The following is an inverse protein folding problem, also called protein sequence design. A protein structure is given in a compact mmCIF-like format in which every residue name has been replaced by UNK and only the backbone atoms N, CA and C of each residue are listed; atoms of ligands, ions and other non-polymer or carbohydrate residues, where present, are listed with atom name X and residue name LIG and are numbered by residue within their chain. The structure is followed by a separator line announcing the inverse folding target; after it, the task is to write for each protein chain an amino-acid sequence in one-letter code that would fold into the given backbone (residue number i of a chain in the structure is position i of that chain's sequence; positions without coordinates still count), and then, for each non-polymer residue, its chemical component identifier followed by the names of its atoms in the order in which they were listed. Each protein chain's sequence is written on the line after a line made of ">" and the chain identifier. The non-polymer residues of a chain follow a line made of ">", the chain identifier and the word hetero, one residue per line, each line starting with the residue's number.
data_IF_753401220250
#
_entry.id   IF_753401220250
#
_cell.length_a   1.000
_cell.length_b   1.000
_cell.length_c   1.000
_cell.angle_alpha   90.00
_cell.angle_beta   90.00
_cell.angle_gamma   90.00
#
_symmetry.space_group_name_H-M   'P 1'
#
loop_
_entity.id
_entity.type
_entity.pdbx_description
1 polymer ?
#
# COMPACT_ATOMS: atom_id res chain seq x y z
N UNK A 1 -2.33 -13.15 10.39
CA UNK A 1 -0.68 -13.20 9.88
C UNK A 1 -0.75 -12.73 11.43
N UNK A 2 0.13 -13.86 12.31
CA UNK A 2 0.22 -13.23 13.78
C UNK A 2 1.35 -12.38 13.83
N UNK A 3 1.76 -11.42 14.77
CA UNK A 3 3.01 -10.90 14.94
C UNK A 3 4.37 -11.63 14.99
N UNK A 4 4.27 -12.85 15.30
CA UNK A 4 5.81 -13.58 15.41
C UNK A 4 5.71 -14.56 13.79
N UNK A 5 4.27 -14.69 13.33
CA UNK A 5 4.63 -15.55 11.90
C UNK A 5 5.23 -14.07 10.68
N UNK A 6 4.66 -12.58 11.22
CA UNK A 6 5.25 -11.92 10.37
C UNK A 6 6.48 -11.37 10.34
N UNK A 7 7.32 -11.75 11.67
CA UNK A 7 8.56 -11.48 12.18
C UNK A 7 9.29 -12.53 11.54
N UNK A 8 8.96 -13.61 11.63
CA UNK A 8 10.04 -14.73 11.14
C UNK A 8 9.67 -14.55 9.61
N UNK A 9 8.67 -14.25 9.03
CA UNK A 9 8.57 -14.01 7.09
C UNK A 9 9.32 -13.00 6.59
N UNK A 10 9.28 -12.01 7.64
CA UNK A 10 10.36 -11.01 7.22
C UNK A 10 12.09 -10.77 6.93
N UNK A 11 12.34 -10.76 8.08
CA UNK A 11 13.79 -11.84 8.80
C UNK A 11 14.15 -12.73 7.57
N UNK A 12 13.09 -13.97 7.81
CA UNK A 12 13.80 -15.12 6.49
C UNK A 12 14.61 -14.53 4.71
N UNK A 13 13.83 -13.60 4.99
CA UNK A 13 14.27 -12.69 3.34
C UNK A 13 15.89 -11.65 3.74
N UNK A 14 16.40 -12.02 4.35
CA UNK A 14 17.29 -11.26 5.58
C UNK A 14 18.69 -12.33 5.96
N UNK A 15 20.05 -11.81 5.56
CA UNK A 15 20.86 -13.04 5.69
C UNK A 15 21.57 -13.09 7.26
N UNK A 16 21.37 -11.85 8.30
CA UNK A 16 21.34 -11.70 8.85
C UNK A 16 20.39 -11.97 9.94
N UNK A 17 19.69 -13.06 10.27
CA UNK A 17 18.46 -13.46 10.93
C UNK A 17 18.90 -13.89 11.92
N UNK A 18 20.23 -14.25 12.07
CA UNK A 18 20.44 -15.56 13.53
C UNK A 18 20.63 -15.03 14.70
N UNK A 19 21.70 -13.96 14.39
CA UNK A 19 21.89 -12.94 16.14
C UNK A 19 20.80 -12.40 16.85
N UNK A 20 19.76 -12.04 16.29
CA UNK A 20 18.40 -11.30 17.14
C UNK A 20 17.44 -12.14 17.95
N UNK A 21 17.52 -11.79 19.02
CA UNK A 21 16.09 -12.30 19.42
C UNK A 21 14.64 -12.21 19.16
N UNK A 22 13.89 -12.64 19.00
CA UNK A 22 12.82 -13.17 18.69
C UNK A 22 11.89 -12.11 18.93
N UNK A 23 11.61 -11.35 20.08
CA UNK A 23 11.20 -9.78 20.86
C UNK A 23 11.33 -9.10 20.23
N UNK A 24 13.02 -9.10 19.80
CA UNK A 24 13.57 -7.64 19.09
C UNK A 24 12.99 -7.83 17.69
N UNK A 25 13.10 -8.60 17.38
CA UNK A 25 12.39 -8.68 15.24
C UNK A 25 11.15 -8.36 15.05
N UNK A 26 10.22 -8.62 16.36
CA UNK A 26 8.47 -8.36 16.33
C UNK A 26 8.61 -6.79 17.04
N UNK A 27 9.83 -6.18 17.51
CA UNK A 27 9.09 -4.67 17.69
C UNK A 27 9.77 -4.07 16.30
N UNK A 28 11.33 -4.70 15.47
CA UNK A 28 11.77 -3.79 14.13
C UNK A 28 10.33 -4.31 13.31
N UNK A 29 9.83 -5.41 13.37
CA UNK A 29 8.23 -5.37 12.47
C UNK A 29 7.80 -4.27 12.43
N UNK A 30 6.96 -3.92 13.78
CA UNK A 30 6.05 -3.21 14.13
C UNK A 30 6.31 -1.71 13.83
N UNK A 31 7.67 -1.34 14.44
CA UNK A 31 8.14 -0.04 13.90
C UNK A 31 8.35 0.00 12.61
N UNK A 32 8.70 -0.84 11.63
CA UNK A 32 8.78 -0.86 10.34
C UNK A 32 7.57 -0.91 9.62
N UNK A 33 6.90 -1.47 10.46
CA UNK A 33 4.79 -1.42 9.63
C UNK A 33 4.61 -0.26 9.87
N UNK A 34 4.67 0.56 10.93
CA UNK A 34 4.33 2.11 11.41
C UNK A 34 4.56 2.78 10.42
N UNK A 35 6.42 2.74 9.95
CA UNK A 35 7.13 3.73 8.97
C UNK A 35 6.30 3.30 7.43
N UNK A 36 6.11 1.79 7.12
CA UNK A 36 5.68 1.82 6.06
C UNK A 36 4.35 2.55 5.59
N UNK A 37 3.17 2.53 6.49
CA UNK A 37 1.85 3.04 6.73
C UNK A 37 2.21 4.77 6.40
N UNK A 38 2.77 5.38 7.22
CA UNK A 38 3.60 6.69 7.00
C UNK A 38 4.12 7.19 6.04
N UNK A 39 5.02 6.04 4.84
CA UNK A 39 5.11 6.07 3.66
C UNK A 39 4.13 6.11 2.47
N UNK A 40 3.43 4.90 2.71
CA UNK A 40 2.04 4.83 2.08
C UNK A 40 1.24 6.23 2.18
N UNK A 41 0.39 6.69 2.77
CA UNK A 41 0.30 7.77 3.32
C UNK A 41 0.62 9.04 2.73
N UNK A 42 1.88 9.37 2.90
CA UNK A 42 2.53 10.45 1.77
C UNK A 42 2.95 10.26 0.51
N UNK A 43 3.09 9.39 -0.04
CA UNK A 43 3.27 9.16 -1.21
C UNK A 43 1.95 9.68 -1.91
N UNK A 44 0.85 8.52 -1.27
CA UNK A 44 -0.68 8.87 -1.55
C UNK A 44 -1.02 10.53 -1.50
N UNK A 45 -0.91 10.96 -0.29
CA UNK A 45 -1.07 12.56 -0.28
C UNK A 45 -0.71 13.23 -1.80
N UNK A 46 0.89 12.64 -1.62
CA UNK A 46 1.68 13.48 -2.87
C UNK A 46 0.76 13.05 -4.50
N UNK A 47 0.52 12.11 -4.68
CA UNK A 47 -0.20 11.67 -5.82
C UNK A 47 -1.80 12.03 -6.15
N UNK A 48 -2.40 12.27 -4.86
CA UNK A 48 -4.11 13.24 -4.71
C UNK A 48 -3.69 14.32 -5.28
N UNK A 49 -2.18 15.01 -4.90
CA UNK A 49 -2.46 16.31 -4.52
C UNK A 49 -1.98 16.91 -6.43
N UNK A 50 -1.10 15.88 -6.81
CA UNK A 50 -0.89 15.72 -8.27
C UNK A 50 -1.89 15.66 -8.83
N UNK A 51 -2.73 14.77 -8.94
CA UNK A 51 -3.75 14.17 -9.87
C UNK A 51 -4.80 15.48 -9.95
N UNK A 52 -4.78 16.52 -8.31
CA UNK A 52 -5.38 17.52 -8.36
C UNK A 52 -5.51 18.92 -9.15
N UNK A 53 -3.73 19.18 -8.71
CA UNK A 53 -3.15 20.38 -9.53
C UNK A 53 -2.67 20.03 -10.99
N UNK A 54 -2.84 18.71 -11.69
CA UNK A 54 -2.89 18.49 -13.13
C UNK A 54 -4.35 18.97 -13.69
N UNK A 55 -5.68 19.24 -13.07
CA UNK A 55 -6.73 19.23 -14.16
C UNK A 55 -7.46 18.06 -13.26
N UNK A 56 -7.16 17.20 -12.55
CA UNK A 56 -7.54 15.56 -12.29
C UNK A 56 -9.22 16.26 -12.23
N UNK A 57 -9.63 17.12 -11.66
CA UNK A 57 -11.33 17.20 -11.17
C UNK A 57 -11.90 16.73 -12.80
N UNK A 58 -10.91 16.50 -14.33
CA UNK A 58 -11.43 16.43 -15.04
C UNK A 58 -11.58 15.09 -15.31
N UNK A 59 -10.33 14.46 -14.71
CA UNK A 59 -9.55 12.55 -14.96
C UNK A 59 -10.83 11.90 -13.91
N UNK A 60 -11.38 12.88 -12.57
CA UNK A 60 -12.71 11.97 -12.16
C UNK A 60 -13.28 12.61 -12.73
N UNK A 61 -14.00 13.43 -13.25
CA UNK A 61 -15.42 13.68 -14.00
C UNK A 61 -15.64 12.68 -15.16
N UNK A 62 -14.55 12.57 -15.55
CA UNK A 62 -14.36 11.61 -17.11
C UNK A 62 -14.62 10.06 -16.26
N UNK A 63 -13.83 9.98 -15.50
CA UNK A 63 -14.15 8.25 -14.77
C UNK A 63 -15.40 8.48 -13.74
N UNK A 64 -15.88 8.84 -13.29
CA UNK A 64 -17.29 8.98 -12.79
C UNK A 64 -18.29 9.14 -14.01
N UNK A 65 -18.34 9.60 -15.07
CA UNK A 65 -19.39 9.57 -16.49
C UNK A 65 -18.64 8.19 -17.00
N UNK A 66 -17.93 7.77 -16.89
CA UNK A 66 -17.30 6.01 -17.19
C UNK A 66 -18.14 5.21 -16.60
N UNK A 67 -18.54 5.64 -15.25
CA UNK A 67 -19.01 4.68 -14.35
C UNK A 67 -20.43 5.07 -14.28
N UNK A 68 -20.87 6.13 -14.50
CA UNK A 68 -22.22 6.12 -14.89
C UNK A 68 -22.62 5.37 -15.70
N UNK A 69 -22.10 5.38 -17.05
CA UNK A 69 -22.50 4.54 -18.54
C UNK A 69 -22.55 3.32 -18.20
N UNK A 70 -21.55 2.92 -17.40
CA UNK A 70 -21.80 1.00 -17.01
C UNK A 70 -23.00 1.09 -15.93
N UNK A 71 -23.49 1.66 -15.24
CA UNK A 71 -24.82 1.84 -13.94
C UNK A 71 -25.76 2.51 -14.83
N UNK A 72 -26.10 2.71 -15.94
CA UNK A 72 -27.46 3.36 -16.28
C UNK A 72 -27.80 2.00 -16.71
N UNK A 73 -29.75 2.92 -16.21
CA UNK A 73 -30.72 1.33 -16.48
C UNK A 73 -30.40 0.61 -15.58
N UNK A 74 -29.35 0.47 -14.04
CA UNK A 74 -29.28 -0.67 -13.40
C UNK A 74 -29.47 -0.57 -12.07
N UNK A 75 -30.60 -1.12 -11.63
CA UNK A 75 -31.28 -0.56 -10.21
C UNK A 75 -31.10 -2.10 -9.37
N UNK A 76 -30.81 -2.72 -9.57
CA UNK A 76 -30.58 -4.02 -8.73
C UNK A 76 -29.46 -4.47 -8.48
N UNK A 77 -28.90 -5.47 -7.07
CA UNK A 77 -27.78 -5.31 -6.29
C UNK A 77 -26.52 -5.97 -7.31
N UNK A 78 -27.00 -7.05 -8.00
CA UNK A 78 -26.24 -7.66 -9.41
C UNK A 78 -25.41 -6.58 -10.36
N UNK A 79 -25.94 -5.39 -10.02
CA UNK A 79 -25.83 -4.31 -11.19
C UNK A 79 -24.73 -3.69 -10.91
N UNK A 80 -24.13 -3.56 -9.34
CA UNK A 80 -23.52 -2.88 -9.12
C UNK A 80 -22.14 -3.03 -8.93
N UNK A 81 -22.03 -4.57 -9.11
CA UNK A 81 -20.97 -5.60 -9.05
C UNK A 81 -19.61 -4.83 -10.10
N UNK A 82 -20.57 -4.58 -11.68
CA UNK A 82 -19.48 -4.10 -12.74
C UNK A 82 -18.93 -2.63 -12.26
N UNK A 83 -19.50 -1.97 -11.41
CA UNK A 83 -18.88 -0.46 -11.10
C UNK A 83 -17.86 -0.52 -9.96
N UNK A 84 -18.07 -1.60 -9.13
CA UNK A 84 -16.94 -1.62 -8.28
C UNK A 84 -15.96 -1.74 -8.69
N UNK A 85 -16.17 -2.77 -9.75
CA UNK A 85 -14.83 -3.54 -10.15
C UNK A 85 -13.98 -2.22 -11.33
N UNK A 86 -14.56 -1.83 -11.75
CA UNK A 86 -14.45 -0.45 -12.81
C UNK A 86 -13.70 0.38 -11.80
N UNK A 87 -14.31 1.22 -10.85
CA UNK A 87 -14.21 1.94 -9.49
C UNK A 87 -12.78 1.30 -9.02
N UNK A 88 -12.86 0.06 -8.41
CA UNK A 88 -11.37 -0.50 -8.08
C UNK A 88 -10.25 -0.74 -9.04
N UNK A 89 -10.90 -0.63 -9.99
CA UNK A 89 -9.57 -1.13 -11.39
C UNK A 89 -8.86 0.70 -11.73
N UNK A 90 -9.75 1.53 -11.53
CA UNK A 90 -9.17 2.69 -11.96
C UNK A 90 -8.21 3.90 -11.09
N UNK A 91 -8.72 2.79 -9.48
CA UNK A 91 -8.22 3.61 -8.41
C UNK A 91 -6.75 2.46 -8.02
N UNK A 92 -6.37 1.54 -8.55
CA UNK A 92 -5.79 0.52 -8.54
C UNK A 92 -4.36 0.79 -9.30
N UNK A 93 -3.65 1.86 -9.89
CA UNK A 93 -2.79 2.50 -10.38
C UNK A 93 -2.19 3.36 -8.83
N UNK A 94 -3.19 4.15 -8.50
CA UNK A 94 -2.76 4.82 -7.07
C UNK A 94 -2.09 4.35 -5.97
N UNK A 95 -2.23 2.83 -5.62
CA UNK A 95 -2.12 1.85 -4.38
C UNK A 95 -0.54 1.65 -5.16
N UNK A 96 -0.07 0.61 -6.35
CA UNK A 96 0.48 0.22 -7.08
C UNK A 96 1.60 0.85 -6.21
N UNK A 97 2.37 2.03 -7.02
CA UNK A 97 2.78 2.70 -6.68
C UNK A 97 3.73 2.97 -4.99
N UNK A 98 2.43 3.32 -4.32
CA UNK A 98 2.87 3.64 -2.98
C UNK A 98 3.33 2.43 -2.21
N UNK A 99 2.88 0.91 -2.30
CA UNK A 99 2.76 -0.24 -1.47
C UNK A 99 4.30 -0.65 -2.35
N UNK A 100 4.51 -0.22 -3.43
CA UNK A 100 5.88 -0.55 -4.17
C UNK A 100 7.07 0.12 -3.49
N UNK A 101 7.15 1.05 -2.91
CA UNK A 101 7.67 2.23 -2.28
C UNK A 101 8.24 1.61 -0.94
N UNK A 102 6.81 1.28 -0.30
CA UNK A 102 7.15 1.01 0.94
C UNK A 102 7.85 -0.68 1.31
N UNK A 103 7.27 -1.21 0.28
CA UNK A 103 8.09 -3.00 0.63
C UNK A 103 9.59 -2.43 0.12
N UNK A 104 10.09 -1.95 -0.65
CA UNK A 104 11.34 -1.38 -0.91
C UNK A 104 11.77 -0.88 0.30
N UNK A 105 11.75 0.07 0.93
CA UNK A 105 11.85 1.30 1.95
C UNK A 105 11.80 0.12 3.30
N UNK A 106 10.77 -0.93 3.74
CA UNK A 106 10.80 -2.00 4.64
C UNK A 106 12.17 -2.50 4.21
N UNK A 107 12.31 -3.48 3.43
CA UNK A 107 13.72 -3.87 3.16
C UNK A 107 15.13 -3.15 3.43
N UNK A 108 15.03 -1.71 2.95
CA UNK A 108 16.89 -1.20 3.41
C UNK A 108 16.32 -0.91 5.37
N UNK A 109 15.22 -0.61 5.18
CA UNK A 109 15.17 -0.44 7.26
C UNK A 109 15.61 -1.50 8.05
N UNK A 110 14.70 -2.60 7.43
CA UNK A 110 15.14 -3.60 8.03
C UNK A 110 16.92 -4.33 8.43
N UNK A 111 17.84 -3.86 7.25
CA UNK A 111 18.84 -4.20 6.91
C UNK A 111 19.68 -3.41 8.13
N UNK A 112 19.38 -1.47 8.21
CA UNK A 112 19.76 -0.88 8.77
C UNK A 112 19.44 -1.37 10.23
N UNK A 113 18.62 -1.51 10.36
CA UNK A 113 18.67 -1.91 12.04
C UNK A 113 19.29 -2.67 12.52
N UNK A 114 19.32 -3.97 11.29
CA UNK A 114 20.37 -5.08 12.11
C UNK A 114 21.97 -4.58 11.83
N UNK A 115 22.33 -3.69 10.57
CA UNK A 115 23.82 -3.65 11.30
C UNK A 115 23.61 -2.02 12.14
N UNK A 116 22.52 -2.04 12.96
CA UNK A 116 22.97 -0.92 14.14
C UNK A 116 23.15 -1.77 14.96
N UNK A 117 22.57 -3.11 15.06
CA UNK A 117 22.79 -3.80 16.66
C UNK A 117 24.12 -4.95 16.42
N UNK A 118 24.66 -5.27 15.44
CA UNK A 118 25.91 -5.52 15.27
C UNK A 118 27.09 -4.25 15.62
#
# INVERSE_FOLDING_TARGET
>A
MTKEERAIKWFSKVDQNQEIDLKTKMKICDMAAMIMLLIIFLVLAIELSLLVGLGGIDVINAATDFLNSISQGRHTKMARIPVIIAGGLICLPLFILPIGLAIIFRNKLIRSQINKIK
#
